data_IF_515324363303
#
_entry.id   IF_515324363303
#
_cell.length_a   1.000
_cell.length_b   1.000
_cell.length_c   1.000
_cell.angle_alpha   90.00
_cell.angle_beta   90.00
_cell.angle_gamma   90.00
#
_symmetry.space_group_name_H-M   'P 1'
#
loop_
_entity.id
_entity.type
_entity.pdbx_description
1 polymer ?
#
# COMPACT_ATOMS: atom_id res chain seq x y z
N UNK A 1 -9.96 1.79 -4.17
CA UNK A 1 -9.93 2.95 -4.97
C UNK A 1 -8.19 3.82 -5.09
N UNK A 2 -7.70 3.72 -5.80
CA UNK A 2 -6.50 4.62 -5.79
C UNK A 2 -7.46 5.98 -6.10
N UNK A 3 -7.80 6.80 -4.86
CA UNK A 3 -8.65 8.04 -5.27
C UNK A 3 -8.37 8.64 -3.66
N UNK A 4 -6.76 9.40 -3.84
CA UNK A 4 -6.77 10.79 -2.62
C UNK A 4 -7.20 11.82 -3.26
N UNK A 5 -7.98 12.73 -2.26
CA UNK A 5 -8.77 13.73 -2.70
C UNK A 5 -7.17 14.74 -1.97
N UNK A 6 -6.62 15.09 -3.38
CA UNK A 6 -4.71 15.66 -3.51
C UNK A 6 -4.19 15.22 -4.51
N UNK A 7 -4.99 14.09 -5.59
CA UNK A 7 -4.03 13.65 -6.93
C UNK A 7 -4.17 14.79 -7.96
N UNK A 8 -5.05 16.13 -7.52
CA UNK A 8 -5.45 16.87 -8.72
C UNK A 8 -4.38 18.08 -9.12
N UNK A 9 -3.18 17.59 -8.43
CA UNK A 9 -2.68 18.72 -8.75
C UNK A 9 -1.16 18.47 -8.78
N UNK A 10 -0.11 17.83 -8.16
CA UNK A 10 0.78 17.50 -7.26
C UNK A 10 1.56 16.18 -8.23
N UNK A 11 2.06 16.46 -9.58
CA UNK A 11 2.98 15.58 -10.39
C UNK A 11 4.33 15.47 -10.66
N UNK A 12 4.69 16.25 -9.35
CA UNK A 12 6.26 16.86 -9.17
C UNK A 12 5.87 17.29 -7.79
N UNK A 13 7.31 16.39 -6.92
CA UNK A 13 7.36 16.64 -5.35
C UNK A 13 8.78 16.52 -5.31
N UNK A 14 9.58 17.21 -4.34
CA UNK A 14 10.73 17.15 -3.89
C UNK A 14 10.80 15.54 -3.26
N UNK A 15 12.20 14.11 -3.48
CA UNK A 15 12.58 13.56 -3.22
C UNK A 15 12.55 13.31 -1.45
N UNK A 16 11.94 13.16 -0.34
CA UNK A 16 11.66 13.24 1.26
C UNK A 16 13.33 12.82 1.75
N UNK A 17 14.59 12.35 1.43
CA UNK A 17 15.71 12.40 1.38
C UNK A 17 16.66 12.99 1.38
N UNK A 18 16.60 13.10 -0.82
CA UNK A 18 17.73 13.79 -1.34
C UNK A 18 17.07 15.00 -1.54
N UNK A 19 15.81 15.38 -1.87
CA UNK A 19 15.40 16.61 -2.01
C UNK A 19 15.68 16.78 -3.61
N UNK A 20 15.94 16.03 -4.70
CA UNK A 20 15.56 15.69 -6.31
C UNK A 20 14.24 15.62 -6.12
N UNK A 21 13.71 15.89 -7.32
CA UNK A 21 12.31 15.86 -8.04
C UNK A 21 11.90 14.77 -8.43
N UNK A 22 10.99 14.32 -7.87
CA UNK A 22 10.21 13.02 -8.14
C UNK A 22 8.81 13.76 -9.35
N UNK A 23 8.96 13.02 -10.12
CA UNK A 23 7.75 13.58 -11.27
C UNK A 23 7.08 12.05 -11.20
N UNK A 24 5.93 12.25 -11.51
CA UNK A 24 4.78 11.25 -11.43
C UNK A 24 3.77 11.66 -12.67
N UNK A 25 3.14 10.66 -13.57
CA UNK A 25 2.87 10.74 -14.38
C UNK A 25 1.53 9.44 -14.51
N UNK A 26 0.27 10.20 -14.63
CA UNK A 26 -0.58 9.44 -15.17
C UNK A 26 -0.68 8.47 -15.90
N UNK A 27 -0.71 7.28 -15.55
CA UNK A 27 -0.99 6.07 -16.55
C UNK A 27 -2.51 5.71 -17.05
N UNK A 28 -2.39 6.22 -18.65
CA UNK A 28 -3.76 6.24 -18.89
C UNK A 28 -4.14 4.25 -19.50
N UNK A 29 -3.14 3.55 -19.02
CA UNK A 29 -3.34 2.30 -19.15
C UNK A 29 -3.60 1.23 -17.64
N UNK A 30 -3.60 2.23 -16.30
CA UNK A 30 -3.67 1.64 -15.11
C UNK A 30 -4.96 1.83 -14.74
N UNK A 31 -5.86 0.76 -14.31
CA UNK A 31 -6.75 1.14 -13.44
C UNK A 31 -7.62 2.06 -12.35
N UNK A 32 -6.28 1.54 -11.38
CA UNK A 32 -6.24 2.37 -9.80
C UNK A 32 -7.52 1.69 -9.00
N UNK A 33 -8.11 0.43 -9.05
CA UNK A 33 -9.09 0.08 -8.92
C UNK A 33 -9.21 -1.54 -9.07
N UNK A 34 -9.36 -2.18 -7.97
CA UNK A 34 -10.01 -3.84 -8.49
C UNK A 34 -11.14 -4.51 -7.62
N UNK A 35 -11.64 -4.97 -7.62
CA UNK A 35 -12.26 -5.91 -7.10
C UNK A 35 -12.69 -7.46 -6.94
N UNK A 36 -12.49 -8.55 -5.62
CA UNK A 36 -12.84 -9.70 -5.80
C UNK A 36 -13.91 -10.00 -5.50
N UNK A 37 -14.38 -11.23 -4.85
CA UNK A 37 -14.96 -11.84 -4.07
C UNK A 37 -14.36 -12.83 -3.71
N UNK A 38 -14.17 -13.31 -2.32
CA UNK A 38 -13.86 -15.09 -1.84
C UNK A 38 -14.43 -15.94 -2.48
N UNK A 39 -13.80 -17.02 -2.81
CA UNK A 39 -14.12 -18.27 -3.04
C UNK A 39 -14.71 -18.53 -1.40
N UNK A 40 -15.44 -20.30 -1.87
CA UNK A 40 -15.85 -20.98 -0.46
C UNK A 40 -14.72 -21.20 0.98
N UNK A 41 -13.48 -20.81 0.54
CA UNK A 41 -12.86 -21.19 1.30
C UNK A 41 -11.76 -19.60 1.79
N UNK A 42 -12.68 -18.88 1.55
CA UNK A 42 -12.05 -17.14 1.77
C UNK A 42 -10.99 -16.71 0.51
N UNK A 43 -10.60 -17.33 -0.14
CA UNK A 43 -9.44 -17.00 -0.78
C UNK A 43 -9.70 -16.04 -1.53
N UNK A 44 -8.66 -15.20 -2.10
CA UNK A 44 -9.04 -13.72 -3.07
C UNK A 44 -7.42 -13.70 -3.91
N UNK A 45 -7.40 -13.09 -4.90
CA UNK A 45 -6.45 -12.60 -4.97
C UNK A 45 -6.06 -11.27 -5.92
N UNK A 46 -4.96 -10.99 -6.14
CA UNK A 46 -4.90 -9.34 -6.98
C UNK A 46 -3.65 -9.25 -7.77
N UNK A 47 -3.84 -8.96 -8.46
CA UNK A 47 -2.06 -8.74 -9.43
C UNK A 47 -2.27 -6.76 -10.02
N UNK A 48 -1.45 -6.68 -9.50
CA UNK A 48 -1.05 -4.97 -9.51
C UNK A 48 0.36 -4.52 -9.60
N UNK A 49 0.99 -2.79 -9.93
CA UNK A 49 1.47 -2.29 -9.58
C UNK A 49 1.85 -2.45 -8.12
N UNK A 50 3.18 -2.24 -7.89
CA UNK A 50 4.08 -1.40 -6.59
C UNK A 50 3.47 0.00 -6.95
N UNK A 51 2.63 0.82 -5.63
CA UNK A 51 2.32 2.07 -5.45
C UNK A 51 3.61 2.68 -5.18
N UNK A 52 3.53 4.31 -5.59
CA UNK A 52 4.77 5.14 -5.10
C UNK A 52 4.52 5.92 -3.90
N UNK A 53 5.15 6.41 -2.82
CA UNK A 53 5.17 6.98 -1.76
C UNK A 53 4.73 8.26 -1.84
N UNK A 54 4.24 9.00 -1.60
CA UNK A 54 3.68 10.48 -1.92
C UNK A 54 3.69 11.49 -0.91
N UNK A 55 3.79 12.75 -1.09
CA UNK A 55 3.55 13.47 -0.06
C UNK A 55 2.46 14.18 0.47
N UNK A 56 1.87 14.26 1.51
CA UNK A 56 0.31 14.92 2.14
C UNK A 56 0.31 16.20 2.66
N UNK A 57 1.40 16.43 3.11
CA UNK A 57 1.66 17.89 3.71
C UNK A 57 3.82 18.13 3.29
N UNK A 58 4.01 19.07 2.42
CA UNK A 58 5.76 19.50 2.08
C UNK A 58 6.14 20.06 3.07
N UNK A 59 5.28 21.24 3.51
CA UNK A 59 5.72 22.38 4.25
C UNK A 59 6.45 21.50 6.13
N UNK A 60 5.35 20.69 6.41
CA UNK A 60 5.77 19.43 7.47
C UNK A 60 6.68 18.63 7.27
N UNK A 61 7.09 18.55 6.08
CA UNK A 61 7.82 16.93 5.40
C UNK A 61 6.92 15.51 5.53
N UNK A 62 5.60 15.65 5.23
CA UNK A 62 4.80 14.53 5.81
C UNK A 62 4.73 13.79 4.65
N UNK A 63 5.10 12.52 4.36
CA UNK A 63 4.47 11.62 3.07
C UNK A 63 4.56 10.18 3.73
N UNK A 64 3.35 9.40 2.96
CA UNK A 64 2.83 8.48 2.80
C UNK A 64 3.55 7.45 1.98
N UNK A 65 4.21 6.22 2.98
CA UNK A 65 5.10 4.97 1.81
C UNK A 65 4.22 4.56 0.97
N UNK A 66 4.44 3.59 0.20
CA UNK A 66 3.67 2.42 -0.71
C UNK A 66 2.53 2.11 0.18
N UNK A 67 1.74 2.09 0.17
CA UNK A 67 -0.07 1.52 0.25
C UNK A 67 -0.78 0.94 -0.62
N UNK A 68 -1.38 -0.06 -0.47
CA UNK A 68 -2.71 -0.33 -1.00
C UNK A 68 -4.23 -0.07 0.00
N UNK A 69 -4.86 0.66 -0.50
CA UNK A 69 -6.61 0.57 -0.07
C UNK A 69 -7.01 -0.13 -0.25
N UNK A 70 -7.56 -1.00 1.41
CA UNK A 70 -9.06 -2.24 0.84
C UNK A 70 -10.02 -2.35 1.56
N UNK A 71 -10.92 -2.68 1.62
CA UNK A 71 -12.62 -2.05 1.87
C UNK A 71 -12.90 -3.65 2.02
N UNK A 72 -13.14 -3.72 2.52
CA UNK A 72 -14.04 -5.75 3.48
C UNK A 72 -15.33 -5.67 3.45
N UNK A 73 -15.90 -6.26 3.13
CA UNK A 73 -17.66 -6.53 3.76
C UNK A 73 -18.01 -7.93 3.91
N UNK A 74 -17.48 -8.34 5.15
CA UNK A 74 -17.70 -9.51 5.34
C UNK A 74 -19.45 -9.99 5.85
N UNK A 75 -19.85 -10.85 5.69
CA UNK A 75 -20.72 -11.25 6.09
C UNK A 75 -21.05 -11.66 7.67
N UNK A 76 -22.27 -10.60 7.93
CA UNK A 76 -22.68 -10.58 9.62
C UNK A 76 -21.65 -9.71 10.52
N UNK A 77 -20.94 -8.71 9.77
CA UNK A 77 -19.54 -7.64 10.35
C UNK A 77 -19.58 -6.42 9.71
N UNK A 78 -19.95 -5.18 10.35
CA UNK A 78 -19.20 -4.10 9.96
C UNK A 78 -18.27 -3.89 8.91
N UNK A 79 -18.67 -3.28 7.41
CA UNK A 79 -17.50 -2.96 6.70
C UNK A 79 -16.08 -2.58 7.74
N UNK A 80 -14.91 -2.67 6.78
CA UNK A 80 -13.54 -3.05 7.42
C UNK A 80 -12.80 -2.33 6.49
N UNK A 81 -12.31 -1.01 6.49
CA UNK A 81 -11.61 0.08 5.80
C UNK A 81 -9.86 -0.03 6.43
N UNK A 82 -9.47 -0.23 5.91
CA UNK A 82 -7.82 -0.06 6.05
C UNK A 82 -6.66 -0.60 4.64
N UNK A 83 -5.27 -0.37 5.12
CA UNK A 83 -4.17 -0.18 4.05
C UNK A 83 -3.20 -1.16 4.63
N UNK A 84 -2.54 -1.77 3.52
CA UNK A 84 -1.41 -3.01 3.58
C UNK A 84 0.19 -1.83 2.77
N UNK A 85 0.77 -2.37 3.23
CA UNK A 85 1.69 -2.00 3.28
C UNK A 85 2.99 -2.82 2.64
N UNK A 86 4.13 -2.29 2.51
CA UNK A 86 5.36 -3.27 1.67
C UNK A 86 5.96 -3.27 2.31
N UNK A 87 6.89 -4.66 2.16
CA UNK A 87 8.42 -5.36 2.93
C UNK A 87 8.68 -6.43 1.84
N UNK A 88 10.17 -6.13 1.52
CA UNK A 88 10.75 -7.28 0.14
C UNK A 88 11.84 -6.17 -0.27
N UNK A 89 13.01 -7.20 -0.72
CA UNK A 89 14.58 -6.70 -1.30
C UNK A 89 14.01 -6.26 -2.61
N UNK A 90 13.12 -6.67 -3.32
CA UNK A 90 12.55 -6.18 -4.86
C UNK A 90 11.41 -4.76 -4.86
N UNK A 91 11.12 -4.75 -3.47
CA UNK A 91 9.76 -3.77 -3.84
C UNK A 91 10.53 -2.65 -3.95
N UNK A 92 10.72 -1.29 -4.86
CA UNK A 92 10.82 -0.40 -5.06
C UNK A 92 10.66 0.40 -3.91
N UNK A 93 12.30 1.50 -3.55
CA UNK A 93 12.04 2.45 -2.23
C UNK A 93 11.94 1.67 -0.85
N UNK A 94 12.16 0.10 -1.01
CA UNK A 94 11.74 -0.48 0.06
C UNK A 94 12.30 0.47 1.33
N UNK A 95 13.84 1.10 1.26
CA UNK A 95 14.17 1.24 2.76
C UNK A 95 13.61 2.27 3.00
N UNK A 96 13.27 3.35 2.44
CA UNK A 96 12.65 4.50 2.49
C UNK A 96 11.36 4.61 3.14
N UNK A 97 10.73 3.31 2.10
CA UNK A 97 9.00 3.16 2.54
C UNK A 97 9.12 2.78 4.19
N UNK A 98 9.93 1.59 4.65
CA UNK A 98 10.25 1.48 6.14
C UNK A 98 10.50 2.33 7.06
N UNK A 99 11.16 3.95 6.52
CA UNK A 99 11.38 4.91 7.14
C UNK A 99 10.06 5.98 7.27
N UNK A 100 9.59 5.82 6.28
CA UNK A 100 8.27 6.17 6.79
C UNK A 100 7.06 5.65 7.12
N UNK A 101 7.16 4.40 7.35
CA UNK A 101 5.82 3.83 8.25
C UNK A 101 5.85 4.49 9.22
N UNK A 102 6.80 4.28 10.32
CA UNK A 102 6.31 5.20 11.35
C UNK A 102 6.08 6.39 11.60
N UNK A 103 6.12 7.12 11.02
CA UNK A 103 5.33 8.76 10.45
C UNK A 103 4.41 8.62 9.84
N UNK A 104 4.04 7.74 9.35
CA UNK A 104 2.58 7.76 8.76
C UNK A 104 1.54 8.39 9.44
N UNK A 105 0.67 9.22 9.29
CA UNK A 105 -0.58 9.95 10.25
C UNK A 105 -1.55 9.18 10.10
N UNK A 106 -1.71 8.21 8.90
CA UNK A 106 -2.85 7.10 9.37
C UNK A 106 -2.52 6.21 10.37
N UNK A 107 -1.29 5.61 10.55
CA UNK A 107 -0.37 4.94 11.47
C UNK A 107 -0.59 5.54 13.11
N UNK A 108 -0.10 6.96 13.04
CA UNK A 108 0.31 7.60 14.09
C UNK A 108 -1.17 8.11 14.73
N UNK A 109 -2.22 8.21 13.98
CA UNK A 109 -3.55 8.69 14.28
C UNK A 109 -4.43 7.26 14.92
N UNK A 110 -4.28 6.08 14.41
CA UNK A 110 -4.89 4.37 14.45
C UNK A 110 -4.06 4.46 16.29
N UNK A 111 -2.99 5.22 16.89
CA UNK A 111 -2.36 4.35 17.67
C UNK A 111 -1.78 2.90 17.40
N UNK A 112 -1.59 2.63 16.25
CA UNK A 112 -0.75 1.21 16.39
C UNK A 112 0.57 1.40 17.11
N UNK A 113 0.91 0.27 17.52
CA UNK A 113 2.47 0.15 18.16
C UNK A 113 3.26 -0.15 17.04
N UNK A 114 4.24 -0.94 17.44
CA UNK A 114 4.95 -1.43 16.37
C UNK A 114 4.94 -2.74 16.12
N UNK A 115 4.19 -3.57 17.00
CA UNK A 115 3.78 -4.75 16.78
C UNK A 115 2.64 -4.83 15.68
N UNK A 116 1.72 -3.85 16.15
CA UNK A 116 0.55 -3.86 15.23
C UNK A 116 0.81 -3.40 13.91
N UNK A 117 1.91 -2.78 13.82
CA UNK A 117 2.20 -2.25 12.07
C UNK A 117 2.81 -3.82 11.65
N UNK A 118 3.59 -4.26 12.27
CA UNK A 118 3.96 -5.56 11.49
C UNK A 118 2.52 -6.80 11.02
N UNK A 119 1.18 -6.47 11.77
CA UNK A 119 0.15 -7.30 11.24
C UNK A 119 -0.49 -6.68 9.94
N UNK A 120 0.14 -5.23 9.58
CA UNK A 120 -0.23 -4.97 8.11
C UNK A 120 0.57 -4.83 7.05
N UNK A 121 1.88 -5.27 7.50
CA UNK A 121 2.91 -5.53 6.16
C UNK A 121 2.65 -6.43 5.94
N UNK A 122 3.04 -6.60 4.32
CA UNK A 122 3.00 -7.61 3.69
C UNK A 122 4.31 -8.10 3.06
N UNK A 123 5.16 -9.41 3.50
CA UNK A 123 6.00 -9.67 3.51
C UNK A 123 6.49 -10.25 1.63
N UNK A 124 6.75 -9.40 0.29
CA UNK A 124 6.81 -10.10 -0.97
C UNK A 124 7.87 -10.35 -1.49
N UNK A 125 8.33 -11.73 -2.16
CA UNK A 125 9.87 -12.30 -2.61
C UNK A 125 9.29 -12.44 -4.24
N UNK A 126 10.19 -13.02 -5.21
CA UNK A 126 9.88 -13.35 -5.86
C UNK A 126 8.85 -14.64 -6.14
N UNK A 127 7.93 -14.58 -7.21
CA UNK A 127 7.12 -15.99 -7.44
C UNK A 127 8.43 -16.83 -7.38
N UNK A 128 7.82 -17.97 -6.89
CA UNK A 128 8.84 -19.13 -7.06
C UNK A 128 7.52 -20.37 -7.74
N UNK A 129 6.40 -20.00 -8.01
CA UNK A 129 5.73 -21.19 -8.83
C UNK A 129 5.80 -21.22 -9.72
N UNK A 130 6.03 -20.26 -10.78
CA UNK A 130 6.32 -19.67 -12.05
C UNK A 130 5.24 -19.02 -13.03
N UNK A 131 4.33 -18.82 -11.98
CA UNK A 131 3.12 -18.20 -12.66
C UNK A 131 3.10 -17.02 -12.83
N UNK A 132 4.03 -15.95 -12.23
CA UNK A 132 4.50 -14.51 -12.77
C UNK A 132 6.03 -15.04 -12.35
N UNK A 133 6.59 -14.64 -14.05
CA UNK A 133 7.79 -15.14 -13.95
C UNK A 133 8.88 -13.93 -13.68
N UNK A 134 8.08 -12.81 -13.89
CA UNK A 134 8.87 -11.32 -13.37
C UNK A 134 8.10 -10.40 -11.62
N UNK A 135 7.49 -10.87 -11.02
CA UNK A 135 5.96 -10.81 -10.47
C UNK A 135 6.72 -11.02 -8.88
N UNK A 136 6.20 -10.06 -7.90
CA UNK A 136 6.52 -10.35 -6.96
C UNK A 136 5.28 -10.72 -5.99
N UNK A 137 4.91 -12.09 -5.66
CA UNK A 137 4.19 -12.00 -4.63
C UNK A 137 3.95 -12.34 -2.90
N UNK A 138 3.08 -12.03 -2.18
CA UNK A 138 3.01 -11.13 -0.69
C UNK A 138 1.18 -11.92 -0.79
N UNK A 139 1.35 -12.80 0.52
CA UNK A 139 0.51 -13.17 0.89
C UNK A 139 -0.36 -12.51 2.46
N UNK A 140 -1.51 -12.15 2.50
CA UNK A 140 -2.35 -11.78 3.61
C UNK A 140 -3.02 -11.96 3.49
N UNK A 141 -3.89 -12.47 5.20
CA UNK A 141 -5.08 -13.10 5.78
C UNK A 141 -5.74 -11.54 6.60
N UNK A 142 -7.11 -11.49 5.80
CA UNK A 142 -7.51 -10.25 6.37
C UNK A 142 -8.17 -11.14 7.71
N UNK A 143 -8.06 -10.56 8.92
CA UNK A 143 -8.72 -11.25 10.18
C UNK A 143 -9.90 -10.49 10.36
N UNK A 144 -11.11 -11.00 10.40
CA UNK A 144 -12.50 -10.81 11.15
C UNK A 144 -12.81 -11.21 12.19
N UNK A 145 -12.84 -10.19 13.00
CA UNK A 145 -12.89 -10.64 14.55
C UNK A 145 -14.39 -11.14 14.79
N UNK A 146 -14.90 -11.89 15.24
CA UNK A 146 -15.97 -12.97 16.03
C UNK A 146 -16.65 -11.97 16.48
#
# INVERSE_FOLDING_TARGET
>A
RYNHKGDDGMLSFPHPTTGEIVHRTYDAYFQYWGRAVTNEQGDYWFKTIVPGFYPIDLEAGLYRPSHLHFQLFPPGHPKLVTQLYFRGDHIPNNELNQKLLPMDVVILDAGLTTIDLERVIVDYAPDTSGEMSDGLVGHYDFMVPN
#
